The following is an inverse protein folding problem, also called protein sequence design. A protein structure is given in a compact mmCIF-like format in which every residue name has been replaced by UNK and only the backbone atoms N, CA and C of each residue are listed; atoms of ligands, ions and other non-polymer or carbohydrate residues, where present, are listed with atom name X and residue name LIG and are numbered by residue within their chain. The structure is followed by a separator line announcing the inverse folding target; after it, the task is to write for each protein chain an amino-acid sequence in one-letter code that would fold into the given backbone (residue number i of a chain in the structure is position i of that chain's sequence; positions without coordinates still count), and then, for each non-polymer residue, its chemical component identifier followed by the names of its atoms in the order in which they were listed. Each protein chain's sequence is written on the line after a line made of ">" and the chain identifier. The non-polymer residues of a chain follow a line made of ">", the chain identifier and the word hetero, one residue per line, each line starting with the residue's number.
data_IF_188831150146
#
_entry.id   IF_188831150146
#
_cell.length_a   1.000
_cell.length_b   1.000
_cell.length_c   1.000
_cell.angle_alpha   90.00
_cell.angle_beta   90.00
_cell.angle_gamma   90.00
#
_symmetry.space_group_name_H-M   'P 1'
#
loop_
_entity.id
_entity.type
_entity.pdbx_description
1 polymer ?
#
# COMPACT_ATOMS: atom_id res chain seq x y z
N UNK A 1 7.69 14.68 31.71
CA UNK A 1 7.36 13.91 30.06
C UNK A 1 8.35 13.76 29.40
N UNK A 2 8.81 12.47 28.43
CA UNK A 2 9.55 12.55 27.73
C UNK A 2 9.59 12.51 26.44
N UNK A 3 9.39 12.92 25.40
CA UNK A 3 8.54 12.22 24.15
C UNK A 3 9.96 11.32 23.59
N UNK A 4 9.50 10.04 22.98
CA UNK A 4 10.39 9.06 22.32
C UNK A 4 9.99 8.84 21.00
N UNK A 5 10.04 8.27 19.86
CA UNK A 5 10.02 7.92 19.00
C UNK A 5 9.91 6.31 18.49
N UNK A 6 9.93 5.48 18.64
CA UNK A 6 9.69 4.15 18.71
C UNK A 6 9.82 3.46 17.47
N UNK A 7 10.65 2.86 16.33
CA UNK A 7 10.17 2.39 15.51
C UNK A 7 8.78 1.22 15.42
N UNK A 8 8.15 0.77 14.54
CA UNK A 8 6.39 0.28 14.53
C UNK A 8 7.10 -1.29 14.89
N UNK A 9 8.75 -1.95 14.46
CA UNK A 9 8.87 -3.24 15.22
C UNK A 9 9.11 -3.25 15.92
N UNK A 10 9.47 -2.39 16.94
CA UNK A 10 9.66 -2.37 18.51
C UNK A 10 8.40 -2.92 19.14
N UNK A 11 7.58 -2.14 18.61
CA UNK A 11 6.13 -2.44 18.73
C UNK A 11 5.31 -3.97 18.73
N UNK A 12 5.68 -4.28 17.69
CA UNK A 12 4.90 -5.66 16.93
C UNK A 12 5.06 -6.56 17.67
N UNK A 13 3.83 -7.14 18.08
CA UNK A 13 3.37 -8.19 19.25
C UNK A 13 4.35 -8.45 20.38
N UNK A 14 4.92 -7.22 21.08
CA UNK A 14 5.74 -7.18 22.14
C UNK A 14 4.96 -6.27 23.52
N UNK A 15 3.87 -7.36 23.90
CA UNK A 15 3.36 -6.98 24.63
C UNK A 15 3.77 -6.95 26.29
N UNK A 16 4.84 -7.75 26.34
CA UNK A 16 5.63 -7.73 27.43
C UNK A 16 5.97 -6.51 27.73
N UNK A 17 6.76 -5.66 27.27
CA UNK A 17 7.75 -4.20 27.76
C UNK A 17 6.54 -3.16 27.19
N UNK A 18 5.48 -3.50 26.11
CA UNK A 18 4.63 -1.95 26.01
C UNK A 18 3.21 -2.15 25.85
N UNK A 19 2.90 -3.30 26.37
CA UNK A 19 1.40 -3.53 26.71
C UNK A 19 0.57 -3.81 25.93
N UNK A 20 -0.60 -3.83 25.64
CA UNK A 20 -1.90 -4.31 24.87
C UNK A 20 -2.14 -3.50 23.54
N UNK A 21 -1.86 -2.43 24.59
CA UNK A 21 -2.87 -0.89 23.28
C UNK A 21 -1.24 -0.50 22.52
N UNK A 22 -0.20 -0.45 22.99
CA UNK A 22 0.71 -0.26 22.41
C UNK A 22 1.50 -1.19 21.21
N UNK A 23 1.28 -2.57 21.71
CA UNK A 23 1.91 -3.48 20.77
C UNK A 23 0.55 -3.56 19.52
N UNK A 24 -0.74 -3.47 19.46
CA UNK A 24 -1.40 -3.12 19.13
C UNK A 24 -1.22 -2.00 17.19
N UNK A 25 -0.29 -0.66 17.61
CA UNK A 25 -0.36 0.10 16.86
C UNK A 25 0.13 -0.37 15.74
N UNK A 26 1.31 -1.25 15.23
CA UNK A 26 1.16 -1.68 13.78
C UNK A 26 0.25 -2.73 13.10
N UNK A 27 -0.39 -3.15 13.56
CA UNK A 27 -1.63 -3.48 13.55
C UNK A 27 -2.71 -2.58 12.82
N UNK A 28 -2.76 -1.81 13.97
CA UNK A 28 -4.07 -0.75 12.91
C UNK A 28 -3.07 0.51 12.34
N UNK A 29 -2.23 0.39 12.12
CA UNK A 29 -1.19 1.37 10.77
C UNK A 29 -1.11 0.87 9.64
N UNK A 30 -0.96 -0.39 9.62
CA UNK A 30 -1.02 -1.10 8.56
C UNK A 30 -1.60 -0.98 7.41
N UNK A 31 -3.30 -0.45 7.32
CA UNK A 31 -3.98 -0.30 6.45
C UNK A 31 -4.05 1.00 5.76
N UNK A 32 -2.89 1.84 6.10
CA UNK A 32 -2.24 3.71 5.53
C UNK A 32 -1.43 3.21 4.49
N UNK A 33 -1.03 4.00 3.38
CA UNK A 33 -0.17 3.94 2.85
C UNK A 33 0.90 5.41 3.77
N UNK A 34 2.21 4.70 3.89
CA UNK A 34 2.91 6.04 4.25
C UNK A 34 3.66 6.79 3.05
N UNK A 35 3.32 8.08 3.15
CA UNK A 35 4.14 8.72 1.79
C UNK A 35 5.31 9.61 2.53
N UNK A 36 6.50 9.55 2.06
CA UNK A 36 7.41 10.44 2.51
C UNK A 36 7.72 11.71 1.75
N UNK A 37 7.60 13.08 1.96
CA UNK A 37 7.13 13.53 0.99
C UNK A 37 8.45 15.17 1.80
N UNK A 38 8.92 14.96 0.47
CA UNK A 38 10.12 16.49 0.26
C UNK A 38 9.61 18.28 0.98
N UNK A 39 10.82 18.69 0.84
CA UNK A 39 10.38 20.28 1.53
C UNK A 39 9.62 20.87 0.41
N UNK A 40 9.32 20.31 -1.08
CA UNK A 40 8.59 21.15 -1.74
C UNK A 40 6.95 20.20 -2.03
N UNK A 41 6.40 19.21 -1.04
CA UNK A 41 5.60 18.35 -1.06
C UNK A 41 5.32 16.89 -2.27
N UNK A 42 6.40 17.04 -2.60
CA UNK A 42 6.50 16.10 -3.40
C UNK A 42 7.21 14.82 -2.58
N UNK A 43 6.31 13.61 -3.17
CA UNK A 43 6.32 12.07 -2.74
C UNK A 43 7.78 11.34 -3.20
N UNK A 44 8.45 11.12 -2.19
CA UNK A 44 9.92 10.64 -2.91
C UNK A 44 9.74 9.43 -2.29
N UNK A 45 8.97 8.65 -1.45
CA UNK A 45 8.77 7.50 -1.27
C UNK A 45 7.72 7.25 -0.56
N UNK A 46 7.02 5.38 -0.47
CA UNK A 46 5.48 4.76 0.25
C UNK A 46 5.81 4.12 0.90
N UNK A 47 5.36 3.59 1.71
CA UNK A 47 5.38 2.03 2.61
C UNK A 47 3.88 1.66 3.05
N UNK A 48 3.69 0.67 2.63
CA UNK A 48 4.46 -0.88 2.26
C UNK A 48 4.16 -0.32 0.85
N UNK A 49 5.44 -0.93 -0.16
CA UNK A 49 5.70 -0.60 -1.27
C UNK A 49 6.42 0.31 -1.76
N UNK A 50 6.27 0.69 -3.36
CA UNK A 50 6.73 1.61 -4.30
C UNK A 50 5.95 2.70 -4.86
N UNK A 51 6.29 3.70 -4.72
CA UNK A 51 4.85 4.93 -5.07
C UNK A 51 4.50 4.18 -6.43
N UNK A 52 2.99 4.32 -6.84
CA UNK A 52 3.20 3.84 -8.36
C UNK A 52 2.34 5.00 -8.46
N UNK A 53 2.22 5.19 -10.33
CA UNK A 53 1.49 5.84 -10.94
C UNK A 53 0.40 6.64 -10.65
N UNK A 54 -0.59 7.66 -10.63
CA UNK A 54 -1.59 7.93 -10.44
C UNK A 54 -2.46 7.20 -11.01
N UNK A 55 -2.28 6.56 -12.07
CA UNK A 55 -3.31 5.25 -12.86
C UNK A 55 -3.47 4.00 -12.59
N UNK A 56 -2.30 3.39 -11.45
CA UNK A 56 -1.96 2.09 -10.88
C UNK A 56 -2.40 2.02 -9.33
N UNK A 57 -2.71 3.21 -8.51
CA UNK A 57 -2.83 3.14 -7.10
C UNK A 57 -4.28 2.52 -7.11
N UNK A 58 -4.41 0.56 -6.30
CA UNK A 58 -5.36 0.41 -6.52
C UNK A 58 -6.15 1.15 -5.34
N UNK A 59 -7.62 1.47 -6.39
CA UNK A 59 -8.81 2.31 -5.74
C UNK A 59 -9.49 1.18 -5.32
N UNK A 60 -10.35 1.43 -3.93
CA UNK A 60 -11.51 0.27 -3.51
C UNK A 60 -12.70 0.57 -4.39
N UNK A 61 -12.77 -0.41 -5.47
CA UNK A 61 -13.90 -0.28 -5.94
C UNK A 61 -15.44 -1.20 -4.91
N UNK A 62 -16.32 -0.33 -4.78
CA UNK A 62 -17.38 0.13 -4.26
C UNK A 62 -18.50 -0.91 -4.92
N UNK A 63 -18.56 -2.03 -4.75
CA UNK A 63 -19.76 -2.72 -6.15
C UNK A 63 -21.18 -3.27 -5.60
N UNK A 64 -21.25 -2.23 -4.55
CA UNK A 64 -22.80 -2.22 -4.37
C UNK A 64 -23.57 -0.47 -4.45
N UNK A 65 -23.70 -0.17 -5.55
CA UNK A 65 -23.60 0.75 -6.27
C UNK A 65 -24.16 0.96 -7.62
N UNK A 66 -24.97 1.11 -8.00
CA UNK A 66 -25.71 0.91 -9.39
C UNK A 66 -25.43 2.31 -9.84
N UNK A 67 -24.11 2.54 -11.21
CA UNK A 67 -23.90 3.59 -11.58
C UNK A 67 -23.66 2.83 -13.32
N UNK A 68 -23.86 3.39 -14.26
CA UNK A 68 -24.27 2.95 -15.72
C UNK A 68 -23.13 4.21 -16.28
N UNK A 69 -21.63 2.97 -15.64
CA UNK A 69 -20.33 3.64 -16.35
C UNK A 69 -19.36 2.86 -17.13
N UNK A 70 -19.83 2.30 -18.27
CA UNK A 70 -18.97 1.45 -19.44
C UNK A 70 -17.72 2.28 -19.05
N UNK A 71 -16.79 1.55 -19.15
CA UNK A 71 -15.21 2.16 -19.60
C UNK A 71 -14.29 0.44 -19.47
N UNK A 72 -13.81 0.61 -20.70
CA UNK A 72 -13.45 -0.44 -21.07
C UNK A 72 -11.49 -0.90 -20.48
N UNK A 73 -11.62 -1.68 -19.83
CA UNK A 73 -10.20 -1.82 -18.74
C UNK A 73 -9.79 -3.54 -18.91
N UNK A 74 -9.57 -3.53 -20.52
CA UNK A 74 -8.76 -4.53 -20.76
C UNK A 74 -8.12 -4.66 -22.49
N UNK A 75 -7.72 -3.52 -22.48
CA UNK A 75 -7.01 -3.27 -23.91
C UNK A 75 -5.57 -3.31 -24.21
N UNK A 76 -4.65 -3.74 -22.94
CA UNK A 76 -2.80 -4.17 -23.30
C UNK A 76 -2.98 -5.53 -22.57
N UNK A 77 -3.41 -6.35 -23.06
CA UNK A 77 -2.42 -7.99 -22.58
C UNK A 77 -1.85 -8.25 -24.18
N UNK A 78 -0.71 -7.62 -24.71
CA UNK A 78 0.20 -8.37 -25.55
C UNK A 78 0.78 -9.44 -24.98
N UNK A 79 0.33 -10.30 -25.20
CA UNK A 79 1.02 -11.77 -24.54
C UNK A 79 2.00 -12.17 -25.73
N UNK A 80 3.24 -11.65 -25.51
CA UNK A 80 4.03 -12.38 -25.94
C UNK A 80 4.51 -13.91 -25.93
N UNK A 81 3.34 -14.55 -26.15
CA UNK A 81 3.38 -15.79 -25.98
C UNK A 81 5.24 -16.33 -27.33
N UNK A 82 6.04 -16.08 -26.97
CA UNK A 82 6.80 -16.54 -27.91
C UNK A 82 6.49 -18.57 -27.65
N UNK A 83 6.09 -18.81 -27.95
CA UNK A 83 5.77 -20.47 -28.68
C UNK A 83 6.96 -20.63 -29.16
N UNK A 84 8.00 -21.75 -28.36
CA UNK A 84 9.00 -22.34 -28.84
C UNK A 84 8.51 -23.45 -29.39
N UNK A 85 8.27 -23.53 -30.60
CA UNK A 85 7.96 -25.16 -31.26
C UNK A 85 9.85 -25.97 -31.36
N UNK A 86 9.24 -26.68 -32.13
CA UNK A 86 10.38 -27.96 -31.46
C UNK A 86 11.03 -28.47 -32.26
N UNK A 87 12.32 -28.63 -32.26
CA UNK A 87 12.79 -29.53 -33.43
C UNK A 87 13.25 -31.09 -32.41
#
# INVERSE_FOLDING_TARGET
>A
MKLLAVPLFELYDNTARYGPQLSAIPHLLSRYNFEFVDENDNVVAATPGTPLPEGQIPKTKVLAGDNEGQDEGMADYTGDTTENGGQ
#
